data_IF_824825931897
#
_entry.id   IF_824825931897
#
_cell.length_a   1.000
_cell.length_b   1.000
_cell.length_c   1.000
_cell.angle_alpha   90.00
_cell.angle_beta   90.00
_cell.angle_gamma   90.00
#
_symmetry.space_group_name_H-M   'P 1'
#
loop_
_entity.id
_entity.type
_entity.pdbx_description
1 polymer ?
#
# COMPACT_ATOMS: atom_id res chain seq x y z
N UNK A 1 -5.20 -0.73 -27.98
CA UNK A 1 -4.84 -2.06 -28.11
C UNK A 1 -5.70 -2.49 -27.00
N UNK A 2 -6.75 -3.66 -27.27
CA UNK A 2 -7.41 -4.65 -27.10
C UNK A 2 -6.50 -6.08 -26.67
N UNK A 3 -6.93 -6.32 -24.93
CA UNK A 3 -6.16 -7.60 -24.34
C UNK A 3 -7.38 -8.42 -23.93
N UNK A 4 -6.98 -9.45 -24.00
CA UNK A 4 -7.97 -10.81 -23.64
C UNK A 4 -7.85 -10.64 -21.97
N UNK A 5 -9.24 -11.56 -21.42
CA UNK A 5 -9.10 -11.79 -20.19
C UNK A 5 -7.38 -12.38 -19.33
N UNK A 6 -6.89 -13.23 -20.29
CA UNK A 6 -5.76 -14.14 -20.40
C UNK A 6 -4.34 -13.17 -20.07
N UNK A 7 -4.78 -12.26 -21.21
CA UNK A 7 -3.24 -10.97 -21.32
C UNK A 7 -3.40 -10.28 -20.09
N UNK A 8 -4.84 -9.92 -19.42
CA UNK A 8 -5.06 -8.65 -18.82
C UNK A 8 -4.51 -9.44 -17.16
N UNK A 9 -5.33 -10.91 -17.22
CA UNK A 9 -4.55 -11.17 -15.87
C UNK A 9 -3.55 -11.58 -15.91
N UNK A 10 -2.36 -12.12 -16.39
CA UNK A 10 -1.02 -12.20 -16.76
C UNK A 10 -0.58 -10.95 -16.45
N UNK A 11 -0.96 -10.18 -16.97
CA UNK A 11 -0.15 -8.39 -16.56
C UNK A 11 -0.60 -7.76 -15.21
N UNK A 12 -1.75 -7.93 -14.64
CA UNK A 12 -2.40 -7.49 -13.48
C UNK A 12 -1.83 -8.30 -11.84
N UNK A 13 -1.02 -9.71 -12.43
CA UNK A 13 -1.29 -10.36 -10.97
C UNK A 13 -2.49 -11.45 -10.66
N UNK A 14 -3.82 -10.31 -11.51
CA UNK A 14 -5.15 -10.99 -10.72
C UNK A 14 -5.92 -12.55 -11.32
N UNK A 15 -6.21 -13.38 -10.84
CA UNK A 15 -6.44 -14.63 -11.40
C UNK A 15 -8.10 -14.12 -12.37
N UNK A 16 -7.82 -14.96 -13.44
CA UNK A 16 -8.96 -15.34 -14.44
C UNK A 16 -10.29 -15.09 -13.82
N UNK A 17 -10.59 -16.09 -12.72
CA UNK A 17 -11.61 -15.96 -12.55
C UNK A 17 -12.40 -14.55 -11.18
N UNK A 18 -11.24 -13.89 -10.47
CA UNK A 18 -11.29 -12.87 -10.15
C UNK A 18 -12.07 -11.75 -10.84
N UNK A 19 -11.31 -11.31 -12.30
CA UNK A 19 -11.79 -10.69 -13.34
C UNK A 19 -13.23 -11.20 -14.04
N UNK A 20 -13.32 -12.34 -14.20
CA UNK A 20 -14.68 -13.08 -14.29
C UNK A 20 -16.08 -12.59 -13.03
N UNK A 21 -15.52 -12.67 -11.87
CA UNK A 21 -15.95 -12.24 -10.72
C UNK A 21 -16.65 -10.23 -10.87
N UNK A 22 -15.64 -9.86 -11.06
CA UNK A 22 -15.17 -8.30 -11.18
C UNK A 22 -16.38 -7.50 -12.34
N UNK A 23 -16.61 -8.60 -13.94
CA UNK A 23 -17.44 -8.58 -14.40
C UNK A 23 -19.09 -8.77 -14.18
N UNK A 24 -19.05 -10.13 -13.11
CA UNK A 24 -20.17 -9.73 -12.60
C UNK A 24 -20.89 -9.11 -12.24
N UNK A 25 -20.67 -8.89 -10.56
CA UNK A 25 -20.91 -7.90 -9.91
C UNK A 25 -20.58 -6.45 -10.54
N UNK A 26 -20.04 -6.17 -11.93
CA UNK A 26 -20.61 -4.92 -12.27
C UNK A 26 -19.12 -4.00 -12.38
N UNK A 27 -18.21 -4.07 -11.16
CA UNK A 27 -17.35 -3.60 -11.06
C UNK A 27 -16.44 -3.11 -11.92
N UNK A 28 -15.99 -4.43 -13.16
CA UNK A 28 -14.97 -4.01 -13.87
C UNK A 28 -15.75 -4.64 -14.86
N UNK A 29 -16.43 -4.10 -16.03
CA UNK A 29 -17.03 -4.39 -17.58
C UNK A 29 -15.90 -4.45 -18.59
N UNK A 30 -16.44 -5.24 -19.54
CA UNK A 30 -15.33 -5.43 -20.44
C UNK A 30 -15.36 -4.55 -21.41
N UNK A 31 -14.65 -3.62 -22.15
CA UNK A 31 -15.09 -2.58 -23.40
C UNK A 31 -15.82 -3.66 -24.59
N UNK A 32 -15.67 -4.76 -25.30
CA UNK A 32 -16.16 -5.44 -25.84
C UNK A 32 -16.61 -7.10 -25.45
N UNK A 33 -17.56 -7.50 -26.30
CA UNK A 33 -17.46 -9.14 -26.54
C UNK A 33 -17.34 -9.58 -27.28
N UNK A 34 -16.41 -10.24 -27.73
CA UNK A 34 -16.74 -11.10 -29.17
C UNK A 34 -17.68 -11.60 -29.76
N UNK A 35 -17.97 -12.07 -30.59
CA UNK A 35 -19.03 -13.01 -31.24
C UNK A 35 -18.81 -14.35 -31.01
N UNK A 36 -17.63 -15.18 -29.68
CA UNK A 36 -17.63 -16.01 -29.21
C UNK A 36 -17.32 -16.31 -27.71
N UNK A 37 -18.00 -15.16 -27.14
CA UNK A 37 -18.12 -14.86 -25.99
C UNK A 37 -16.79 -14.62 -24.92
N UNK A 38 -15.70 -13.59 -26.12
CA UNK A 38 -14.57 -13.63 -25.68
C UNK A 38 -14.90 -12.35 -25.31
N UNK A 39 -14.11 -11.86 -23.85
CA UNK A 39 -13.96 -10.52 -23.47
C UNK A 39 -12.62 -9.91 -23.66
N UNK A 40 -12.56 -7.94 -23.66
CA UNK A 40 -11.80 -7.44 -24.61
C UNK A 40 -11.59 -6.48 -23.65
N UNK A 41 -10.17 -5.88 -23.01
CA UNK A 41 -10.40 -4.65 -22.18
C UNK A 41 -9.05 -4.15 -22.99
N UNK A 42 -9.58 -2.60 -22.88
CA UNK A 42 -8.60 -1.48 -23.48
C UNK A 42 -8.24 -0.76 -22.32
N UNK A 43 -7.50 0.05 -22.45
CA UNK A 43 -6.39 0.87 -21.56
C UNK A 43 -7.54 1.34 -20.40
N UNK A 44 -8.71 1.93 -20.60
CA UNK A 44 -9.40 2.51 -19.85
C UNK A 44 -9.85 1.78 -18.56
N UNK A 45 -10.31 0.41 -19.94
CA UNK A 45 -10.60 -0.83 -18.40
C UNK A 45 -9.17 -1.41 -17.40
N UNK A 46 -8.39 -0.87 -18.26
CA UNK A 46 -6.69 -1.21 -17.39
C UNK A 46 -6.66 -0.60 -16.22
N UNK A 47 -6.98 0.84 -16.90
CA UNK A 47 -6.93 2.18 -15.09
C UNK A 47 -7.52 1.48 -14.44
N UNK A 48 -8.94 1.52 -14.91
CA UNK A 48 -10.33 0.93 -13.90
C UNK A 48 -9.66 0.06 -12.87
N UNK A 49 -9.29 -1.09 -13.57
CA UNK A 49 -8.47 -2.31 -12.41
C UNK A 49 -7.05 -1.89 -11.74
N UNK A 50 -6.63 -1.23 -12.03
CA UNK A 50 -5.78 -0.64 -11.76
C UNK A 50 -5.97 -0.06 -10.32
N UNK A 51 -7.22 1.08 -10.09
CA UNK A 51 -7.53 1.79 -9.34
C UNK A 51 -8.36 0.91 -8.33
N UNK A 52 -9.37 -0.20 -8.78
CA UNK A 52 -10.16 -1.45 -7.86
C UNK A 52 -8.65 -2.31 -7.50
N UNK A 53 -7.41 -2.30 -7.78
CA UNK A 53 -6.38 -3.16 -7.01
C UNK A 53 -5.98 -2.25 -5.91
N UNK A 54 -5.84 -0.88 -6.46
CA UNK A 54 -5.04 0.17 -5.48
C UNK A 54 -6.13 0.00 -4.21
N UNK A 55 -7.78 0.31 -4.28
CA UNK A 55 -8.47 0.35 -3.22
C UNK A 55 -8.79 -0.68 -2.14
N UNK A 56 -8.44 -2.11 -3.19
CA UNK A 56 -8.76 -3.32 -2.33
C UNK A 56 -7.31 -3.50 -1.31
N UNK A 57 -6.14 -3.03 -1.94
CA UNK A 57 -5.15 -2.79 -0.90
C UNK A 57 -5.10 -2.16 0.10
N UNK A 58 -5.93 -0.69 0.32
CA UNK A 58 -6.25 -0.02 1.23
C UNK A 58 -7.27 -0.81 2.02
N UNK A 59 -7.91 -2.06 2.19
CA UNK A 59 -9.01 -2.38 2.55
C UNK A 59 -10.56 -1.98 2.80
N UNK A 60 -10.45 -1.45 1.27
CA UNK A 60 -11.78 -0.58 0.87
C UNK A 60 -12.84 -1.75 0.78
N UNK A 61 -14.01 -1.87 1.21
CA UNK A 61 -15.08 -3.01 0.83
C UNK A 61 -15.39 -2.73 -0.73
N UNK A 62 -15.57 -3.59 -1.21
CA UNK A 62 -16.00 -3.87 -3.16
C UNK A 62 -17.02 -3.11 -3.20
N UNK A 63 -18.21 -3.01 -2.37
CA UNK A 63 -19.16 -2.13 -2.76
C UNK A 63 -19.22 -0.72 -2.54
N UNK A 64 -18.22 -0.15 -1.66
CA UNK A 64 -17.18 1.48 -1.86
C UNK A 64 -16.51 1.53 -2.73
N UNK A 65 -15.94 0.62 -2.72
CA UNK A 65 -14.93 0.76 -4.55
C UNK A 65 -16.02 1.08 -5.34
N UNK A 66 -17.08 -0.15 -5.43
CA UNK A 66 -17.97 0.15 -6.79
C UNK A 66 -18.50 1.67 -6.55
N UNK A 67 -19.23 2.36 -5.61
CA UNK A 67 -19.46 3.09 -5.77
C UNK A 67 -18.87 4.93 -5.92
N UNK A 68 -17.49 4.55 -5.33
CA UNK A 68 -16.44 5.57 -5.32
C UNK A 68 -16.32 5.54 -6.79
N UNK A 69 -16.09 4.26 -7.74
CA UNK A 69 -15.83 4.50 -9.28
C UNK A 69 -17.12 4.98 -10.05
N UNK A 70 -18.08 4.91 -9.24
CA UNK A 70 -19.56 5.14 -9.87
C UNK A 70 -19.69 6.78 -10.03
N UNK A 71 -18.73 7.63 -9.28
CA UNK A 71 -19.07 8.83 -8.78
C UNK A 71 -17.97 9.84 -10.12
N UNK A 72 -19.23 10.48 -10.99
CA UNK A 72 -18.23 11.38 -11.77
C UNK A 72 -17.45 12.35 -11.55
N UNK A 73 -17.45 12.84 -10.15
CA UNK A 73 -16.62 13.72 -9.50
C UNK A 73 -15.58 13.32 -8.42
N UNK A 74 -15.41 12.05 -8.73
CA UNK A 74 -14.39 11.47 -7.71
C UNK A 74 -12.89 11.73 -8.48
N UNK A 75 -12.07 13.02 -7.59
CA UNK A 75 -10.92 13.59 -7.77
C UNK A 75 -10.00 12.05 -7.58
N UNK A 76 -9.81 11.38 -8.81
CA UNK A 76 -8.82 10.06 -9.02
C UNK A 76 -7.39 10.84 -8.31
N UNK A 77 -6.88 11.96 -8.78
CA UNK A 77 -5.86 12.07 -8.48
C UNK A 77 -5.20 12.52 -6.87
N UNK A 78 -6.41 12.95 -6.61
CA UNK A 78 -6.20 13.51 -5.18
C UNK A 78 -6.33 12.26 -3.90
N UNK A 79 -7.54 11.29 -4.43
CA UNK A 79 -7.46 10.25 -4.08
C UNK A 79 -6.15 9.10 -4.04
N UNK A 80 -5.21 9.08 -4.96
CA UNK A 80 -3.84 8.32 -5.52
C UNK A 80 -2.96 9.04 -4.39
N UNK A 81 -3.12 10.51 -4.19
CA UNK A 81 -1.37 11.00 -3.55
C UNK A 81 -2.30 11.30 -2.20
N UNK A 82 -3.60 10.98 -1.65
CA UNK A 82 -3.74 10.71 0.12
C UNK A 82 -3.17 9.17 -0.15
N UNK A 83 -3.55 8.45 -0.68
CA UNK A 83 -2.86 6.86 -0.69
C UNK A 83 -1.29 6.93 -0.48
N UNK A 84 -1.21 7.59 -0.96
CA UNK A 84 0.58 7.69 -1.54
C UNK A 84 1.32 8.17 -0.09
N UNK A 85 0.82 8.99 0.23
CA UNK A 85 1.13 9.85 1.74
C UNK A 85 1.00 8.32 3.16
N UNK A 86 -0.39 7.99 3.00
CA UNK A 86 -0.16 6.88 3.60
C UNK A 86 0.69 5.81 4.09
N UNK A 87 0.89 5.59 2.62
CA UNK A 87 1.85 4.56 2.76
C UNK A 87 3.29 5.38 3.01
N UNK A 88 3.82 6.42 2.11
CA UNK A 88 4.90 6.89 3.07
C UNK A 88 4.99 7.09 4.80
N UNK A 89 3.73 7.62 5.43
CA UNK A 89 3.61 7.10 7.16
C UNK A 89 4.32 5.97 7.06
N UNK A 90 3.35 4.88 6.24
CA UNK A 90 3.55 3.61 7.15
C UNK A 90 5.05 2.65 6.92
N UNK A 91 5.89 3.66 5.48
CA UNK A 91 7.08 3.35 5.20
C UNK A 91 7.97 3.81 6.58
N UNK A 92 7.87 5.11 7.27
CA UNK A 92 8.75 6.04 7.71
C UNK A 92 8.42 5.03 9.32
N UNK A 93 7.13 4.40 9.69
CA UNK A 93 6.95 3.87 10.75
C UNK A 93 7.44 2.52 10.87
N UNK A 94 7.64 1.48 9.73
CA UNK A 94 8.27 0.30 9.69
C UNK A 94 10.09 0.65 9.64
N UNK A 95 10.56 1.57 8.98
CA UNK A 95 11.64 2.26 9.35
C UNK A 95 12.05 2.25 11.11
N UNK A 96 11.03 2.86 11.52
CA UNK A 96 11.27 3.12 13.28
C UNK A 96 11.55 2.27 14.08
N UNK A 97 10.73 1.06 13.68
CA UNK A 97 10.33 -0.19 14.18
C UNK A 97 11.76 -1.14 13.83
N UNK A 98 12.21 -0.94 12.63
CA UNK A 98 13.78 -1.85 12.49
C UNK A 98 14.61 -1.06 13.03
N UNK A 99 15.01 0.23 13.31
CA UNK A 99 15.89 0.86 14.18
C UNK A 99 15.88 0.45 15.80
N UNK A 100 14.47 0.18 15.86
CA UNK A 100 13.91 0.00 17.81
C UNK A 100 15.20 -1.28 17.54
N UNK A 101 14.32 -2.29 16.42
CA UNK A 101 15.15 -4.02 16.88
C UNK A 101 16.61 -3.74 16.86
N UNK A 102 16.95 -3.06 15.73
CA UNK A 102 18.54 -2.93 15.86
C UNK A 102 19.36 -2.34 17.01
N UNK A 103 18.66 -1.34 17.63
CA UNK A 103 18.90 -1.18 19.06
C UNK A 103 19.12 -2.09 19.61
N UNK A 104 17.82 -3.13 19.81
CA UNK A 104 17.40 -3.85 21.04
C UNK A 104 18.24 -5.20 20.96
N UNK A 105 19.04 -5.42 19.77
CA UNK A 105 19.63 -6.40 19.33
C UNK A 105 21.25 -6.05 19.41
N UNK A 106 21.57 -4.90 19.70
CA UNK A 106 23.17 -4.00 20.09
C UNK A 106 23.04 -4.63 21.45
N UNK A 107 22.05 -3.68 22.17
CA UNK A 107 21.79 -4.21 23.75
C UNK A 107 22.09 -5.26 24.41
N UNK A 108 21.59 -6.57 23.36
CA UNK A 108 21.33 -8.24 23.87
C UNK A 108 23.08 -8.45 23.67
N UNK A 109 23.30 -8.43 22.59
CA UNK A 109 25.18 -8.86 22.35
C UNK A 109 26.03 -7.98 22.77
N UNK A 110 26.04 -6.64 23.60
CA UNK A 110 27.32 -6.03 23.89
C UNK A 110 27.07 -5.81 25.47
N UNK A 111 26.10 -5.80 26.22
CA UNK A 111 25.39 -5.82 27.26
C UNK A 111 25.69 -4.07 27.64
N UNK A 112 25.37 -3.27 26.68
CA UNK A 112 24.99 -1.93 26.54
C UNK A 112 24.03 -1.16 27.20
N UNK A 113 23.82 -0.40 28.27
CA UNK A 113 22.33 -0.23 28.89
C UNK A 113 21.78 0.80 27.61
N UNK A 114 20.54 0.18 27.63
CA UNK A 114 20.01 0.61 26.83
C UNK A 114 18.60 1.43 27.69
N UNK A 115 17.95 2.47 27.34
CA UNK A 115 17.32 3.44 28.71
C UNK A 115 15.54 2.83 27.58
N UNK A 116 15.19 2.68 29.05
CA UNK A 116 13.72 2.25 28.77
C UNK A 116 12.47 3.04 27.52
N UNK A 117 13.14 4.35 27.53
CA UNK A 117 12.26 5.10 26.70
C UNK A 117 13.12 4.77 25.31
N UNK A 118 14.03 4.07 24.68
CA UNK A 118 14.36 4.03 23.22
C UNK A 118 13.63 2.55 23.58
N UNK A 119 13.44 1.85 23.99
CA UNK A 119 13.08 0.00 23.79
C UNK A 119 11.47 0.30 22.73
N UNK A 120 10.68 1.36 23.56
CA UNK A 120 9.09 1.88 22.51
C UNK A 120 8.91 2.69 21.53
N UNK A 121 10.25 3.28 21.49
CA UNK A 121 10.39 4.24 20.40
C UNK A 121 9.82 3.78 18.99
N UNK A 122 10.25 3.03 18.44
CA UNK A 122 9.28 2.44 17.40
C UNK A 122 7.79 2.32 17.57
N UNK A 123 7.44 2.23 18.71
CA UNK A 123 5.87 1.36 18.93
C UNK A 123 5.02 2.99 18.81
N UNK A 124 5.71 4.53 19.88
CA UNK A 124 4.91 5.66 19.88
C UNK A 124 4.87 6.42 18.96
N UNK A 125 3.31 6.88 18.44
CA UNK A 125 3.08 7.81 17.66
C UNK A 125 3.02 9.02 17.94
N UNK A 126 4.12 9.56 19.40
CA UNK A 126 3.88 11.01 19.79
C UNK A 126 5.14 11.06 20.34
N UNK A 127 6.11 9.85 20.43
CA UNK A 127 7.39 10.44 20.98
C UNK A 127 8.46 11.20 20.28
N UNK A 128 8.28 12.64 20.66
CA UNK A 128 9.47 13.52 20.10
C UNK A 128 10.60 13.05 19.55
N UNK A 129 10.86 13.86 18.11
CA UNK A 129 12.30 12.79 17.89
C UNK A 129 13.47 13.90 18.66
N UNK A 130 14.13 12.98 19.35
CA UNK A 130 14.80 13.09 20.62
C UNK A 130 16.14 13.68 19.74
N UNK A 131 16.10 14.22 18.67
CA UNK A 131 17.88 14.50 18.28
C UNK A 131 18.37 15.37 18.97
N UNK A 132 19.55 14.63 19.76
CA UNK A 132 20.57 15.09 20.48
C UNK A 132 21.32 14.14 20.44
N UNK A 133 21.91 13.42 19.68
CA UNK A 133 23.10 13.35 20.04
C UNK A 133 24.64 14.30 20.05
N UNK A 134 24.54 14.44 21.44
CA UNK A 134 25.86 14.97 22.28
C UNK A 134 26.35 14.08 23.21
N UNK A 135 26.89 13.00 22.91
CA UNK A 135 27.34 12.16 23.80
C UNK A 135 29.04 12.88 23.60
N UNK A 136 29.26 13.59 24.52
CA UNK A 136 30.72 14.29 24.58
C UNK A 136 31.49 13.16 25.18
N UNK A 137 32.37 12.59 24.65
CA UNK A 137 33.21 11.78 25.38
C UNK A 137 34.44 12.51 26.29
N UNK A 138 34.21 12.51 27.48
CA UNK A 138 34.95 12.87 28.40
C UNK A 138 35.39 11.78 28.86
N UNK A 139 36.91 11.55 28.10
CA UNK A 139 37.87 10.47 28.48
C UNK A 139 38.69 11.68 29.61
N UNK A 140 38.58 11.18 30.99
CA UNK A 140 38.98 11.42 32.16
C UNK A 140 40.52 10.37 32.29
N UNK A 141 41.20 11.49 32.66
CA UNK A 141 42.95 11.47 33.02
C UNK A 141 42.85 9.66 33.91
#
# INVERSE_FOLDING_TARGET
MAYTVKELAKISGVSVRTLHWYDEIGLLKPFSKGANNYRYYEEQQLLRLQQILFFKELGFALNDIQKLLSQNDFDNIKALNAHRKILEDEIVRKNDLITTIDKTIQHLRENQAMKDEELYYGFDKKLPKSNQYTCSTSVSK
#
